data_IF_610872558936
#
_entry.id   IF_610872558936
#
_cell.length_a   1.000
_cell.length_b   1.000
_cell.length_c   1.000
_cell.angle_alpha   90.00
_cell.angle_beta   90.00
_cell.angle_gamma   90.00
#
_symmetry.space_group_name_H-M   'P 1'
#
loop_
_entity.id
_entity.type
_entity.pdbx_description
1 polymer ?
#
# COMPACT_ATOMS: atom_id res chain seq x y z
N UNK A 1 15.75 -7.74 0.07
CA UNK A 1 16.77 -5.95 -0.72
C UNK A 1 16.69 -5.35 0.42
N UNK A 2 17.82 -4.07 0.68
CA UNK A 2 17.64 -3.10 1.30
C UNK A 2 18.01 -3.66 3.24
N UNK A 3 18.11 -5.06 3.11
CA UNK A 3 18.34 -5.49 4.79
C UNK A 3 16.92 -5.45 5.76
N UNK A 4 15.85 -5.10 5.26
CA UNK A 4 14.33 -5.30 5.69
C UNK A 4 14.18 -6.97 6.18
N UNK A 5 13.83 -6.91 7.28
CA UNK A 5 12.86 -7.72 8.19
C UNK A 5 11.98 -8.08 7.96
N UNK A 6 11.18 -8.67 7.12
CA UNK A 6 9.61 -8.93 7.27
C UNK A 6 9.29 -10.02 8.17
N UNK A 7 9.05 -9.22 9.37
CA UNK A 7 8.54 -10.12 10.49
C UNK A 7 6.94 -11.11 10.37
N UNK A 8 6.39 -10.55 9.71
CA UNK A 8 4.94 -11.15 9.25
C UNK A 8 4.06 -10.42 7.97
N UNK A 9 3.64 -11.19 7.35
CA UNK A 9 2.44 -10.96 6.37
C UNK A 9 1.01 -11.10 6.29
N UNK A 10 0.23 -10.07 6.74
CA UNK A 10 -1.11 -10.34 6.69
C UNK A 10 -1.70 -10.50 5.55
N UNK A 11 -2.32 -10.56 5.14
CA UNK A 11 -2.99 -11.13 3.84
C UNK A 11 -4.88 -11.74 4.12
N UNK A 12 -5.54 -11.95 2.82
CA UNK A 12 -6.86 -12.53 2.78
C UNK A 12 -6.53 -13.76 1.83
N UNK A 13 -7.67 -14.96 2.24
CA UNK A 13 -7.85 -16.02 1.52
C UNK A 13 -8.00 -16.02 0.13
N UNK A 14 -7.54 -16.21 -0.40
CA UNK A 14 -7.79 -16.19 -2.25
C UNK A 14 -8.93 -16.87 -2.64
N UNK A 15 -9.76 -15.82 -3.15
CA UNK A 15 -11.12 -16.44 -3.40
C UNK A 15 -11.42 -17.00 -5.19
N UNK A 16 -11.67 -18.82 -4.76
CA UNK A 16 -11.73 -19.01 -6.38
C UNK A 16 -12.87 -19.14 -7.27
N UNK A 17 -13.11 -18.28 -6.45
CA UNK A 17 -14.55 -17.10 -7.52
C UNK A 17 -14.02 -15.71 -8.34
N UNK A 18 -13.09 -15.13 -7.92
CA UNK A 18 -12.27 -14.08 -8.36
C UNK A 18 -11.69 -14.67 -9.96
N UNK A 19 -11.23 -13.60 -10.54
CA UNK A 19 -10.61 -13.70 -11.97
C UNK A 19 -9.43 -13.63 -11.62
N UNK A 20 -8.51 -13.96 -10.60
CA UNK A 20 -6.99 -13.48 -10.33
C UNK A 20 -6.10 -13.66 -11.34
N UNK A 21 -5.57 -12.45 -11.77
CA UNK A 21 -4.85 -12.06 -13.15
C UNK A 21 -3.17 -11.29 -11.87
N UNK A 22 -3.25 -11.65 -10.70
CA UNK A 22 -2.13 -11.33 -9.87
C UNK A 22 -1.66 -12.33 -9.13
N UNK A 23 -0.30 -12.68 -8.34
CA UNK A 23 0.47 -13.28 -7.85
C UNK A 23 -0.45 -13.36 -6.41
N UNK A 24 -0.09 -14.46 -6.24
CA UNK A 24 -0.36 -14.94 -4.67
C UNK A 24 0.34 -14.42 -3.48
N UNK A 25 0.18 -13.46 -2.73
CA UNK A 25 0.83 -13.35 -1.56
C UNK A 25 1.53 -14.17 -0.57
N UNK A 26 -0.06 -14.87 -0.60
CA UNK A 26 0.39 -16.02 0.56
C UNK A 26 1.49 -17.16 0.47
N UNK A 27 1.48 -17.58 -1.52
CA UNK A 27 2.36 -17.93 -2.07
C UNK A 27 3.49 -17.52 -2.28
N UNK A 28 3.49 -16.53 -1.89
CA UNK A 28 4.76 -15.61 -2.39
C UNK A 28 5.86 -15.44 -0.81
N UNK A 29 4.45 -15.47 0.24
CA UNK A 29 5.32 -15.46 1.62
C UNK A 29 5.89 -16.50 1.60
N UNK A 30 5.17 -17.62 1.51
CA UNK A 30 5.62 -19.02 1.96
C UNK A 30 6.42 -19.30 1.02
N UNK A 31 7.42 -19.00 -0.10
CA UNK A 31 8.22 -19.35 -1.31
C UNK A 31 8.95 -18.62 -0.48
N UNK A 32 9.06 -17.54 0.53
CA UNK A 32 10.05 -16.60 0.91
C UNK A 32 10.29 -17.27 2.76
N UNK A 33 9.54 -18.19 3.10
CA UNK A 33 9.57 -18.51 4.25
C UNK A 33 8.78 -17.71 5.41
N UNK A 34 8.27 -16.44 4.70
CA UNK A 34 7.88 -15.11 5.81
C UNK A 34 6.42 -15.48 6.46
N UNK A 35 6.52 -15.71 8.02
CA UNK A 35 5.49 -15.71 8.74
C UNK A 35 4.24 -15.23 8.02
N UNK A 36 2.90 -15.55 7.71
CA UNK A 36 1.64 -15.39 7.36
C UNK A 36 0.60 -15.21 7.80
N UNK A 37 -0.49 -14.39 8.23
CA UNK A 37 -1.79 -14.95 8.78
C UNK A 37 -2.81 -14.31 7.71
N UNK A 38 -3.87 -14.89 7.73
CA UNK A 38 -5.17 -14.44 7.06
C UNK A 38 -6.54 -14.07 7.67
N UNK A 39 -6.52 -13.33 8.37
CA UNK A 39 -7.45 -12.72 9.61
C UNK A 39 -8.45 -12.15 8.80
N UNK A 40 -9.84 -12.98 9.39
CA UNK A 40 -11.38 -12.45 9.05
C UNK A 40 -11.18 -10.54 9.77
N UNK A 41 -10.86 -10.20 10.26
CA UNK A 41 -10.42 -8.68 10.91
C UNK A 41 -9.46 -8.87 11.58
N UNK A 42 -8.59 -7.78 10.94
CA UNK A 42 -7.11 -7.48 11.46
C UNK A 42 -7.16 -7.13 12.60
N UNK A 43 -8.29 -6.52 13.06
CA UNK A 43 -8.54 -4.97 14.02
C UNK A 43 -9.33 -5.67 15.41
N UNK A 44 -8.95 -7.35 15.44
CA UNK A 44 -9.63 -7.87 16.48
C UNK A 44 -8.42 -7.53 17.97
N UNK A 45 -8.46 -7.71 18.83
CA UNK A 45 -7.71 -7.89 20.00
C UNK A 45 -6.28 -8.53 19.94
N UNK A 46 -6.75 -9.99 19.56
CA UNK A 46 -5.63 -11.02 19.22
C UNK A 46 -5.16 -10.45 18.17
N UNK A 47 -5.21 -10.20 16.99
CA UNK A 47 -4.54 -9.95 16.29
C UNK A 47 -3.57 -9.00 16.36
N UNK A 48 -3.92 -7.86 17.07
CA UNK A 48 -3.52 -6.47 17.21
C UNK A 48 -2.49 -6.88 18.36
N UNK A 49 -2.73 -7.69 19.48
CA UNK A 49 -1.58 -8.53 20.09
C UNK A 49 -0.38 -9.40 19.45
N UNK A 50 -0.76 -9.76 19.14
CA UNK A 50 0.29 -10.66 17.89
C UNK A 50 1.04 -9.35 16.79
N UNK A 51 0.77 -9.19 16.23
CA UNK A 51 1.21 -7.81 15.25
C UNK A 51 1.97 -7.14 16.40
N UNK A 52 1.85 -6.89 18.04
CA UNK A 52 2.00 -6.02 18.60
C UNK A 52 3.72 -6.43 19.49
N UNK A 53 3.40 -7.88 19.63
CA UNK A 53 4.43 -8.69 20.31
C UNK A 53 5.55 -8.62 19.17
N UNK A 54 5.58 -8.76 18.19
CA UNK A 54 6.70 -8.36 17.17
C UNK A 54 7.21 -6.57 16.94
N UNK A 55 6.91 -6.36 17.54
CA UNK A 55 7.51 -4.74 17.75
C UNK A 55 7.82 -4.06 16.30
N UNK A 56 7.07 -3.82 15.54
CA UNK A 56 7.47 -3.46 14.07
C UNK A 56 7.83 -2.15 14.00
N UNK A 57 8.83 -1.82 13.47
CA UNK A 57 9.34 -0.61 13.46
C UNK A 57 8.35 0.03 12.40
N UNK A 58 7.74 -0.37 11.48
CA UNK A 58 6.69 -0.21 10.28
C UNK A 58 5.66 -1.14 10.07
N UNK A 59 4.26 -0.62 9.64
CA UNK A 59 3.26 -1.43 9.20
C UNK A 59 3.56 -0.79 7.59
N UNK A 60 3.40 -1.74 6.40
CA UNK A 60 3.11 -1.03 5.13
C UNK A 60 1.80 -1.89 4.59
N UNK A 61 0.65 -1.26 4.17
CA UNK A 61 -0.24 -1.80 3.44
C UNK A 61 -0.03 -1.64 1.96
N UNK A 62 -0.49 -2.72 1.10
CA UNK A 62 -0.12 -3.15 0.26
C UNK A 62 -2.16 -3.36 -0.07
N UNK A 63 -2.32 -2.62 -0.73
CA UNK A 63 -3.96 -3.07 -1.46
C UNK A 63 -4.75 -3.79 -0.60
N UNK A 64 -4.67 -3.69 0.68
CA UNK A 64 -5.02 -4.65 1.58
C UNK A 64 -6.93 -4.24 1.82
N UNK A 65 -7.71 -5.13 1.67
CA UNK A 65 -9.01 -4.47 1.45
C UNK A 65 -9.67 -4.60 2.41
N UNK A 66 -9.38 -4.44 4.06
CA UNK A 66 -9.96 -3.89 4.95
C UNK A 66 -9.27 -2.82 5.45
N UNK A 67 -10.24 -2.07 6.17
CA UNK A 67 -9.98 -1.02 6.88
C UNK A 67 -8.67 -1.38 7.98
N UNK A 68 -7.70 -0.72 8.20
CA UNK A 68 -6.85 -0.67 9.24
C UNK A 68 -7.23 0.24 10.25
N UNK A 69 -7.82 0.16 11.34
CA UNK A 69 -8.64 0.90 12.19
C UNK A 69 -7.17 1.39 13.45
N UNK A 70 -6.84 2.72 13.79
CA UNK A 70 -6.25 3.34 14.60
C UNK A 70 -5.32 2.54 15.68
N UNK A 71 -5.89 1.96 16.43
CA UNK A 71 -4.87 1.06 17.08
C UNK A 71 -4.10 0.18 16.65
N UNK A 72 -4.64 -0.57 15.49
CA UNK A 72 -3.77 -0.91 14.37
C UNK A 72 -2.45 -0.18 14.08
N UNK A 73 -2.81 0.98 13.35
CA UNK A 73 -1.71 2.09 12.92
C UNK A 73 -1.01 1.87 13.80
N UNK A 74 -1.62 2.66 15.15
CA UNK A 74 -0.59 2.98 16.04
C UNK A 74 0.32 1.99 16.78
N UNK A 75 0.35 0.11 16.17
CA UNK A 75 1.05 -0.34 16.66
C UNK A 75 2.61 -0.20 16.45
N UNK A 76 3.06 0.48 15.41
CA UNK A 76 4.04 0.59 14.41
C UNK A 76 5.29 1.85 14.77
N UNK A 77 6.33 1.47 15.06
CA UNK A 77 7.21 2.98 16.01
C UNK A 77 6.96 4.22 15.25
N UNK A 78 7.63 3.69 14.26
CA UNK A 78 7.93 4.46 13.23
C UNK A 78 6.72 4.79 12.18
N UNK A 79 5.51 4.44 12.01
CA UNK A 79 4.35 4.75 11.60
C UNK A 79 3.58 3.46 10.66
N UNK A 80 2.81 3.74 10.08
CA UNK A 80 1.82 3.26 8.90
C UNK A 80 1.96 3.64 7.90
N UNK A 81 2.15 3.09 6.75
CA UNK A 81 2.41 3.43 5.39
C UNK A 81 1.24 2.52 4.42
N UNK A 82 0.74 3.42 3.78
CA UNK A 82 -0.33 2.87 2.55
C UNK A 82 0.53 3.53 0.77
N UNK A 83 0.56 1.74 0.45
CA UNK A 83 0.86 2.07 -1.39
C UNK A 83 -0.86 2.62 -1.71
N UNK A 84 -0.79 4.12 -2.14
CA UNK A 84 -1.77 4.17 -2.90
C UNK A 84 -1.55 4.07 -4.71
N UNK A 85 -2.51 3.16 -5.65
CA UNK A 85 -2.47 3.53 -6.68
C UNK A 85 -2.83 4.76 -7.14
N UNK A 86 -2.81 6.27 -6.81
CA UNK A 86 -2.66 7.37 -7.54
C UNK A 86 -1.51 8.13 -7.29
N UNK A 87 -2.09 9.22 -8.02
CA UNK A 87 -0.98 10.85 -7.45
C UNK A 87 -1.67 11.63 -6.50
N UNK A 88 -1.93 10.72 -5.26
CA UNK A 88 -2.61 12.05 -4.54
C UNK A 88 -2.02 13.13 -4.48
N UNK A 89 -3.03 14.26 -4.02
CA UNK A 89 -4.18 13.88 -3.21
C UNK A 89 -5.34 13.36 -4.61
N UNK A 90 -4.89 13.46 -6.03
CA UNK A 90 -5.96 13.03 -6.84
C UNK A 90 -6.39 11.34 -6.43
N UNK A 91 -7.72 11.03 -6.73
CA UNK A 91 -8.67 9.71 -6.57
C UNK A 91 -8.19 8.89 -5.09
N UNK A 92 -8.99 9.45 -3.95
CA UNK A 92 -8.38 9.23 -2.25
C UNK A 92 -9.63 8.09 -3.06
N UNK A 93 -9.40 7.11 -2.11
CA UNK A 93 -10.42 6.06 -1.84
C UNK A 93 -10.34 4.87 -2.97
N UNK A 94 -11.04 4.17 -2.95
CA UNK A 94 -11.26 2.76 -4.18
C UNK A 94 -11.00 3.04 -5.18
N UNK A 95 -10.46 2.22 -5.88
CA UNK A 95 -10.20 1.93 -7.57
C UNK A 95 -9.91 3.54 -8.20
N UNK A 96 -8.65 3.64 -7.54
CA UNK A 96 -8.05 5.09 -8.50
C UNK A 96 -7.50 4.94 -10.01
N UNK A 97 -7.11 3.74 -10.43
CA UNK A 97 -6.69 3.45 -11.66
C UNK A 97 -8.15 3.89 -12.47
N UNK A 98 -9.12 2.95 -12.54
CA UNK A 98 -10.17 3.15 -13.28
C UNK A 98 -11.02 4.66 -13.02
N UNK A 99 -10.83 5.32 -11.94
CA UNK A 99 -11.83 6.94 -11.97
C UNK A 99 -10.53 7.57 -12.93
N UNK A 100 -9.09 7.13 -12.85
CA UNK A 100 -8.08 8.43 -13.73
C UNK A 100 -8.77 7.84 -14.91
N UNK A 101 -8.81 6.90 -15.83
CA UNK A 101 -9.42 6.69 -16.93
C UNK A 101 -10.34 7.30 -17.28
N UNK A 102 -11.72 7.06 -16.43
CA UNK A 102 -13.09 7.64 -16.57
C UNK A 102 -12.52 8.87 -16.41
N UNK A 103 -11.95 9.97 -16.02
CA UNK A 103 -12.16 11.15 -16.01
C UNK A 103 -11.44 11.85 -17.49
N UNK A 104 -10.20 10.84 -17.93
CA UNK A 104 -9.59 10.83 -19.12
C UNK A 104 -8.16 11.53 -18.84
N UNK A 105 -7.71 11.39 -17.88
CA UNK A 105 -6.63 11.93 -17.53
C UNK A 105 -5.27 11.16 -18.01
N UNK A 106 -4.72 11.61 -18.20
CA UNK A 106 -3.18 11.64 -19.02
C UNK A 106 -2.40 11.06 -18.71
N UNK A 107 -2.13 11.06 -16.93
CA UNK A 107 -1.33 10.70 -16.17
C UNK A 107 -1.81 9.78 -14.85
N UNK A 108 -1.50 8.75 -14.32
CA UNK A 108 -1.67 8.33 -12.42
C UNK A 108 -0.25 8.08 -12.38
N UNK A 109 -0.46 7.57 -11.28
CA UNK A 109 1.01 6.60 -10.74
C UNK A 109 0.69 6.19 -9.35
N UNK A 110 1.78 5.77 -8.36
CA UNK A 110 1.83 5.33 -7.38
C UNK A 110 2.48 6.13 -6.56
N UNK A 111 1.43 6.39 -5.01
CA UNK A 111 1.91 6.73 -4.24
C UNK A 111 2.47 6.67 -2.59
N UNK A 112 3.20 6.73 -1.86
CA UNK A 112 3.27 6.07 -0.71
C UNK A 112 3.25 7.37 0.03
N UNK A 113 2.69 7.09 1.01
CA UNK A 113 2.02 8.18 2.19
C UNK A 113 1.72 7.42 3.57
N UNK A 114 1.78 8.34 4.77
CA UNK A 114 1.40 7.87 5.86
C UNK A 114 0.01 7.37 6.00
N UNK A 115 -0.09 6.48 6.75
CA UNK A 115 -2.03 6.08 6.80
C UNK A 115 -1.98 7.45 8.25
N UNK A 116 -3.31 7.87 8.73
CA UNK A 116 -3.97 8.32 9.63
C UNK A 116 -5.71 7.86 9.57
N UNK A 117 -6.06 8.31 10.42
CA UNK A 117 -8.06 7.69 10.62
C UNK A 117 -8.41 8.17 9.48
N UNK A 118 -8.09 9.71 8.30
CA UNK A 118 -8.86 9.50 6.95
C UNK A 118 -8.17 9.15 6.34
N UNK A 119 -8.94 7.89 5.53
CA UNK A 119 -8.39 7.29 4.47
C UNK A 119 -7.63 8.00 3.15
N UNK A 120 -6.29 7.35 3.24
CA UNK A 120 -5.77 8.56 1.69
C UNK A 120 -5.37 9.87 1.93
N UNK A 121 -5.11 10.32 3.31
CA UNK A 121 -5.21 11.79 4.20
C UNK A 121 -3.86 12.10 4.29
N UNK A 122 -2.98 11.34 4.89
CA UNK A 122 -1.74 11.27 5.55
C UNK A 122 -0.54 11.91 4.60
N UNK A 123 0.45 12.27 5.14
CA UNK A 123 1.58 12.90 4.67
C UNK A 123 2.29 12.04 3.52
N UNK A 124 2.37 12.91 2.67
CA UNK A 124 3.09 11.85 0.92
C UNK A 124 4.69 11.69 1.70
N UNK A 125 4.99 10.29 1.20
CA UNK A 125 6.69 10.08 1.15
C UNK A 125 6.85 10.07 -0.26
N UNK A 126 6.38 9.78 -1.05
CA UNK A 126 6.86 9.65 -2.62
C UNK A 126 6.04 9.29 -3.46
N UNK A 127 6.30 9.48 -4.60
CA UNK A 127 5.23 9.61 -6.08
C UNK A 127 6.00 8.99 -7.00
N UNK A 128 4.91 8.15 -7.48
CA UNK A 128 5.81 7.91 -9.57
C UNK A 128 4.87 8.09 -10.32
N UNK A 129 5.43 8.86 -11.01
CA UNK A 129 3.94 8.86 -12.00
C UNK A 129 4.11 8.22 -13.07
N UNK A 130 3.14 7.42 -14.00
CA UNK A 130 3.39 6.93 -15.30
C UNK A 130 2.12 7.25 -16.04
N UNK A 131 2.16 7.34 -17.60
CA UNK A 131 1.18 8.01 -18.90
C UNK A 131 0.17 7.00 -18.72
N UNK A 132 -0.66 7.55 -18.86
CA UNK A 132 -1.98 6.84 -19.36
C UNK A 132 -2.13 7.35 -21.06
N UNK A 133 -1.68 6.21 -21.89
CA UNK A 133 -1.76 6.31 -23.32
C UNK A 133 -3.27 5.74 -23.82
N UNK A 134 -3.74 6.75 -24.77
CA UNK A 134 -5.25 6.32 -25.14
C UNK A 134 -5.63 5.06 -25.76
N UNK A 135 -4.84 4.41 -25.80
CA UNK A 135 -4.92 2.67 -26.04
C UNK A 135 -4.91 1.70 -24.60
N UNK A 136 -4.59 2.43 -23.88
CA UNK A 136 -4.57 1.53 -22.57
C UNK A 136 -5.69 1.45 -21.69
N UNK A 137 -5.83 0.20 -21.63
CA UNK A 137 -7.12 -0.74 -20.91
C UNK A 137 -6.73 -0.15 -19.61
N UNK A 138 -7.52 -0.90 -18.64
CA UNK A 138 -7.58 -0.64 -16.97
C UNK A 138 -6.59 -1.06 -17.08
N UNK A 139 -6.40 -2.50 -17.20
CA UNK A 139 -5.51 -3.26 -16.84
C UNK A 139 -3.89 -3.05 -16.95
N UNK A 140 -3.95 -2.22 -18.51
CA UNK A 140 -2.32 -1.79 -18.88
C UNK A 140 -2.02 -0.62 -17.95
N UNK A 141 -2.56 0.37 -17.72
CA UNK A 141 -2.02 1.27 -16.62
C UNK A 141 -2.47 0.60 -15.21
N UNK A 142 -3.41 -0.67 -14.68
CA UNK A 142 -2.89 -0.83 -13.39
C UNK A 142 -1.48 -1.91 -13.10
N UNK A 143 -1.05 -2.63 -14.32
CA UNK A 143 0.74 -3.12 -14.66
C UNK A 143 1.40 -1.79 -14.20
N UNK A 144 1.37 -0.55 -15.19
CA UNK A 144 2.17 0.57 -15.27
C UNK A 144 2.27 0.79 -13.33
N UNK A 145 1.18 0.90 -12.71
CA UNK A 145 0.78 1.46 -11.34
C UNK A 145 1.82 0.96 -10.63
N UNK A 146 1.91 -0.88 -10.76
CA UNK A 146 2.42 -1.75 -9.67
C UNK A 146 3.74 -1.28 -10.12
N UNK A 147 4.59 -1.12 -11.11
CA UNK A 147 5.58 -1.24 -11.41
C UNK A 147 5.83 0.09 -10.84
N UNK A 148 5.02 1.30 -10.59
CA UNK A 148 6.01 2.57 -10.49
C UNK A 148 5.49 2.45 -8.75
N UNK A 149 4.61 1.49 -8.07
CA UNK A 149 4.46 1.27 -6.67
C UNK A 149 5.67 0.58 -6.04
N UNK A 150 6.58 -0.61 -6.86
CA UNK A 150 7.79 -1.13 -6.77
C UNK A 150 9.25 0.35 -6.66
N UNK A 151 8.55 0.50 -7.71
CA UNK A 151 9.99 1.98 -7.97
C UNK A 151 10.03 2.63 -6.40
N UNK A 152 8.68 3.01 -6.50
CA UNK A 152 8.16 4.05 -5.09
C UNK A 152 8.85 3.44 -3.94
N UNK A 153 8.60 2.48 -3.29
CA UNK A 153 8.72 1.54 -2.19
C UNK A 153 10.67 1.84 -2.26
N UNK A 154 11.08 1.16 -3.45
CA UNK A 154 12.37 1.00 -3.71
C UNK A 154 13.10 1.87 -3.31
N UNK A 155 13.00 3.40 -4.00
CA UNK A 155 13.28 4.67 -3.64
C UNK A 155 13.20 5.39 -2.49
N UNK A 156 11.76 5.17 -1.87
CA UNK A 156 11.67 6.00 -0.48
C UNK A 156 12.27 4.84 0.68
N UNK A 157 12.96 3.84 0.68
CA UNK A 157 12.73 2.83 1.67
C UNK A 157 13.81 3.33 2.52
N UNK A 158 15.24 3.33 1.67
CA UNK A 158 16.31 3.92 2.15
C UNK A 158 16.71 5.06 3.10
N UNK A 159 15.74 6.36 2.93
CA UNK A 159 15.10 7.22 3.42
C UNK A 159 14.25 6.62 4.79
N UNK A 160 13.18 6.14 4.32
CA UNK A 160 12.52 5.37 5.66
C UNK A 160 13.56 4.89 7.03
N UNK A 161 14.08 4.30 6.63
CA UNK A 161 14.78 3.40 7.48
C UNK A 161 16.20 4.25 8.14
N UNK A 162 16.42 5.44 7.64
CA UNK A 162 17.16 6.14 7.62
C UNK A 162 16.68 7.28 8.82
N UNK A 163 15.55 7.40 8.70
CA UNK A 163 14.27 8.46 9.31
C UNK A 163 14.68 9.80 8.81
N UNK A 164 15.17 9.57 7.22
CA UNK A 164 15.23 11.08 6.80
C UNK A 164 14.15 11.09 5.60
N UNK A 165 12.92 10.30 5.58
CA UNK A 165 11.93 10.37 4.55
C UNK A 165 11.10 11.62 4.88
N UNK A 166 11.09 12.17 3.91
CA UNK A 166 9.97 13.94 3.62
C UNK A 166 8.51 13.17 4.22
N UNK A 167 7.99 14.06 4.85
CA UNK A 167 6.58 14.05 5.35
C UNK A 167 6.10 15.30 4.64
N UNK A 168 5.16 15.43 3.45
CA UNK A 168 4.87 16.48 2.57
C UNK A 168 3.62 16.39 2.83
N UNK A 169 2.62 17.61 3.84
CA UNK A 169 1.52 17.30 3.38
C UNK A 169 0.74 17.97 2.61
N UNK A 170 -0.88 17.00 2.27
CA UNK A 170 -1.66 16.68 1.26
C UNK A 170 -2.41 17.94 1.32
N UNK A 171 -2.69 18.37 -0.16
CA UNK A 171 -3.81 19.78 -0.12
C UNK A 171 -5.15 19.18 -0.38
N UNK A 172 -5.94 18.84 0.64
CA UNK A 172 -6.66 18.24 0.78
C UNK A 172 -8.44 18.76 -0.02
N UNK A 173 -7.74 19.66 -0.52
CA UNK A 173 -8.98 20.68 -1.70
C UNK A 173 -9.44 20.51 -2.55
N UNK A 174 -8.00 19.55 -3.20
CA UNK A 174 -8.01 18.84 -4.49
C UNK A 174 -8.32 17.72 -4.56
#
# INVERSE_FOLDING_TARGET
>A
AHGVDVALVVTHADNPSEQIWFDSVATTAADYGIPMISPENPNVPEELRRIRELAPDFLFSFYYRQMLMPELLAIAARGALNMHGSLLPKYRGRVPVNWAIIHGETETGATLHYMVEKPDAGDLVAQTAVPILPDDTAKEVFDKVTVAAELTLHHALPALLAGTAPRIAQDLSK
#
